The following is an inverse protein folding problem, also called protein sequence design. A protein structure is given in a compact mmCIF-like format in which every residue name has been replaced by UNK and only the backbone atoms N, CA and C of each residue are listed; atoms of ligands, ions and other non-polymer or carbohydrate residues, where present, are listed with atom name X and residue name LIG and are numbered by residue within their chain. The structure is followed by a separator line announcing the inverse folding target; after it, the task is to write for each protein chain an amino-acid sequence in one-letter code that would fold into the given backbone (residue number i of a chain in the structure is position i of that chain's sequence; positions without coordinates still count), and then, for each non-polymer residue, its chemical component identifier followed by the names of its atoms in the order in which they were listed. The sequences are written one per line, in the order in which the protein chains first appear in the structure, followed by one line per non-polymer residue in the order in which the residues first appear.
data_IF_021401753085
#
_entry.id   IF_021401753085
#
_cell.length_a   1.000
_cell.length_b   1.000
_cell.length_c   1.000
_cell.angle_alpha   90.00
_cell.angle_beta   90.00
_cell.angle_gamma   90.00
#
_symmetry.space_group_name_H-M   'P 1'
#
loop_
_entity.id
_entity.type
_entity.pdbx_description
1 polymer ?
#
# COMPACT_ATOMS: atom_id res chain seq x y z
N UNK A 1 7.48 15.23 11.72
CA UNK A 1 7.14 14.40 12.17
C UNK A 1 6.39 13.68 10.35
N UNK A 2 6.95 14.02 9.39
CA UNK A 2 6.20 13.87 8.21
C UNK A 2 6.73 12.23 7.90
N UNK A 3 8.21 12.56 7.99
CA UNK A 3 8.76 11.27 7.40
C UNK A 3 8.42 9.71 7.56
N UNK A 4 7.83 9.89 8.66
CA UNK A 4 7.08 8.32 9.05
C UNK A 4 6.19 8.06 8.36
N UNK A 5 5.57 8.80 7.51
CA UNK A 5 4.30 8.32 6.88
C UNK A 5 4.66 7.74 5.53
N UNK A 6 5.76 9.13 5.08
CA UNK A 6 6.14 8.95 3.68
C UNK A 6 7.19 7.29 3.78
N UNK A 7 8.04 6.91 4.11
CA UNK A 7 8.37 5.81 4.81
C UNK A 7 7.31 4.54 5.10
N UNK A 8 6.18 4.88 5.57
CA UNK A 8 4.82 3.81 5.97
C UNK A 8 4.60 3.23 4.56
N UNK A 9 4.45 4.47 3.60
CA UNK A 9 3.79 4.58 2.14
C UNK A 9 5.20 3.56 1.49
N UNK A 10 5.85 4.42 1.21
CA UNK A 10 6.91 3.49 0.51
C UNK A 10 7.10 2.07 1.13
N UNK A 11 7.03 1.25 2.29
CA UNK A 11 7.34 0.35 2.29
C UNK A 11 5.86 -0.42 2.49
N UNK A 12 4.80 -0.11 2.14
CA UNK A 12 3.77 -0.79 2.40
C UNK A 12 3.10 -1.02 0.36
N UNK A 13 4.02 0.10 -0.39
CA UNK A 13 3.99 -0.06 -2.25
C UNK A 13 5.32 -0.75 -2.41
N UNK A 14 6.40 -1.00 -1.24
CA UNK A 14 7.27 -2.16 -2.17
C UNK A 14 7.16 -3.49 -1.50
N UNK A 15 6.12 -3.60 -0.59
CA UNK A 15 5.43 -5.25 -0.02
C UNK A 15 4.95 -5.69 -1.17
N UNK A 16 3.86 -4.74 -1.50
CA UNK A 16 2.66 -4.83 -2.60
C UNK A 16 3.17 -5.28 -4.23
N UNK A 17 4.30 -4.56 -4.11
CA UNK A 17 4.66 -4.89 -5.72
C UNK A 17 5.85 -6.22 -5.49
N UNK A 18 5.93 -7.05 -3.91
CA UNK A 18 6.55 -8.30 -3.69
C UNK A 18 5.80 -9.38 -3.96
N UNK A 19 4.23 -8.58 -3.35
CA UNK A 19 3.11 -9.75 -3.50
C UNK A 19 2.84 -9.92 -5.16
N UNK A 20 2.82 -8.89 -6.05
CA UNK A 20 2.90 -8.91 -7.13
C UNK A 20 3.82 -9.89 -8.28
N UNK A 21 4.96 -10.23 -7.34
CA UNK A 21 5.66 -10.95 -8.11
C UNK A 21 5.65 -12.24 -7.32
N UNK A 22 5.28 -12.49 -6.61
CA UNK A 22 5.13 -13.70 -6.43
C UNK A 22 3.82 -14.31 -6.85
N UNK A 23 2.56 -13.38 -6.97
CA UNK A 23 1.44 -13.62 -7.69
C UNK A 23 1.68 -14.44 -9.18
N UNK A 24 2.91 -13.78 -10.12
CA UNK A 24 3.79 -14.17 -11.30
C UNK A 24 4.59 -15.40 -11.16
N UNK A 25 4.37 -16.58 -9.78
CA UNK A 25 5.29 -17.57 -9.82
C UNK A 25 4.39 -18.09 -10.49
N UNK A 26 4.68 -19.63 -11.06
CA UNK A 26 4.09 -20.37 -11.83
C UNK A 26 3.90 -21.83 -10.49
N UNK A 27 4.85 -21.82 -9.69
CA UNK A 27 4.53 -22.42 -8.27
C UNK A 27 3.38 -22.38 -7.26
N UNK A 28 3.11 -21.19 -7.60
CA UNK A 28 1.93 -20.82 -6.47
C UNK A 28 0.66 -21.67 -6.46
N UNK A 29 0.89 -22.36 -5.12
CA UNK A 29 -0.93 -22.84 -5.12
C UNK A 29 -2.02 -21.78 -4.93
N UNK A 30 -3.19 -22.26 -5.37
CA UNK A 30 -4.23 -21.63 -5.11
C UNK A 30 -4.54 -20.30 -4.19
N UNK A 31 -4.50 -21.70 -3.17
CA UNK A 31 -4.74 -20.99 -1.99
C UNK A 31 -3.78 -19.91 -1.79
N UNK A 32 -2.52 -20.26 -1.68
CA UNK A 32 -1.56 -19.18 -1.64
C UNK A 32 -1.62 -17.77 -2.14
N UNK A 33 -2.05 -18.03 -4.09
CA UNK A 33 -2.41 -16.70 -4.49
C UNK A 33 -3.36 -16.19 -4.09
N UNK A 34 -4.76 -16.57 -3.25
CA UNK A 34 -6.06 -15.95 -3.02
C UNK A 34 -5.13 -15.15 -1.74
N UNK A 35 -4.81 -15.71 -0.93
CA UNK A 35 -4.27 -14.99 0.43
C UNK A 35 -2.98 -14.28 0.06
N UNK A 36 -2.27 -14.05 -1.28
CA UNK A 36 -1.45 -12.61 -1.74
C UNK A 36 -2.40 -11.86 -2.33
N UNK A 37 -3.20 -11.86 -2.95
CA UNK A 37 -4.32 -11.27 -3.38
C UNK A 37 -4.66 -10.17 -2.68
N UNK A 38 -5.41 -11.20 -1.47
CA UNK A 38 -6.13 -10.07 -0.12
C UNK A 38 -5.32 -9.05 0.45
N UNK A 39 -3.70 -9.99 0.68
CA UNK A 39 -2.56 -9.22 1.05
C UNK A 39 -2.27 -7.88 0.56
N UNK A 40 -2.17 -7.71 -0.38
CA UNK A 40 -1.66 -7.01 -1.75
C UNK A 40 -2.52 -5.55 -1.81
N UNK A 41 -4.03 -6.83 -1.79
CA UNK A 41 -5.17 -5.29 -2.01
C UNK A 41 -5.56 -4.12 -0.05
N UNK A 42 -5.05 -5.25 0.43
CA UNK A 42 -5.28 -4.22 1.50
C UNK A 42 -4.06 -3.49 1.67
N UNK A 43 -2.81 -3.85 1.60
CA UNK A 43 -1.34 -2.84 1.53
C UNK A 43 -1.76 -1.71 0.60
N UNK A 44 -2.70 -1.51 -0.81
CA UNK A 44 -2.96 -0.70 -1.34
C UNK A 44 -4.07 -0.05 -0.87
N UNK A 45 -4.98 -0.59 -0.40
CA UNK A 45 -5.96 0.28 0.33
C UNK A 45 -5.47 1.23 1.57
N UNK A 46 -3.96 0.50 2.60
CA UNK A 46 -3.55 1.44 3.40
C UNK A 46 -3.07 2.55 2.76
N UNK A 47 -2.12 2.30 1.60
CA UNK A 47 -1.17 3.31 1.10
C UNK A 47 -2.20 4.48 0.46
N UNK A 48 -3.38 4.22 -0.03
CA UNK A 48 -4.28 5.13 -0.56
C UNK A 48 -4.47 5.88 0.26
N UNK A 49 -4.92 5.30 1.78
CA UNK A 49 -5.35 6.07 2.75
C UNK A 49 -4.67 7.13 3.55
N UNK A 50 -3.62 6.73 3.18
CA UNK A 50 -2.07 7.65 3.41
C UNK A 50 -1.74 8.93 2.65
N UNK A 51 -2.13 8.29 0.99
CA UNK A 51 -2.07 9.79 0.29
C UNK A 51 -3.77 10.71 0.73
N UNK A 52 -4.44 9.94 0.72
CA UNK A 52 -5.69 11.09 1.37
C UNK A 52 -5.27 11.14 2.10
N UNK A 53 -5.39 10.65 3.55
CA UNK A 53 -5.53 11.88 4.86
C UNK A 53 -3.91 12.87 4.67
N UNK A 54 -2.86 12.60 3.58
CA UNK A 54 -1.98 13.94 3.45
C UNK A 54 -2.38 14.46 2.22
N UNK A 55 -3.80 14.42 1.50
CA UNK A 55 -4.35 15.17 0.47
C UNK A 55 -5.39 16.11 1.56
N UNK A 56 -5.76 16.00 2.25
CA UNK A 56 -6.81 16.51 3.30
C UNK A 56 -5.57 17.51 4.37
N UNK A 57 -4.72 17.01 4.83
CA UNK A 57 -4.13 17.86 5.90
C UNK A 57 -3.20 19.18 4.49
N UNK A 58 -3.04 19.00 3.36
CA UNK A 58 -2.65 20.32 2.75
C UNK A 58 -3.78 20.73 2.74
N UNK A 59 -4.76 20.38 2.07
CA UNK A 59 -6.28 21.35 2.19
C UNK A 59 -6.21 21.99 2.75
N UNK A 60 -6.17 21.49 4.49
CA UNK A 60 -6.27 22.57 5.82
C UNK A 60 -5.55 23.83 5.83
N UNK A 61 -4.26 23.27 5.13
CA UNK A 61 -3.61 24.15 5.36
C UNK A 61 -3.22 25.49 4.24
N UNK A 62 -4.46 25.39 3.84
CA UNK A 62 -4.57 26.34 2.22
C UNK A 62 -5.40 27.32 2.17
N UNK A 63 -6.81 27.16 3.37
CA UNK A 63 -7.66 27.95 4.13
C UNK A 63 -7.84 28.95 4.89
N UNK A 64 -6.15 28.83 5.25
CA UNK A 64 -6.02 30.27 6.35
C UNK A 64 -5.04 31.16 5.33
#
# INVERSE_FOLDING_TARGET
MSENLSEDFESKLAKANEILKQLGDENLSLEQSVKLHKEGKKLLEEADKILQNTKLVVKDADDE
#
